data_IF_527153618855
#
_entry.id   IF_527153618855
#
_cell.length_a   1.000
_cell.length_b   1.000
_cell.length_c   1.000
_cell.angle_alpha   90.00
_cell.angle_beta   90.00
_cell.angle_gamma   90.00
#
_symmetry.space_group_name_H-M   'P 1'
#
loop_
_entity.id
_entity.type
_entity.pdbx_description
1 polymer ?
#
# COMPACT_ATOMS: atom_id res chain seq x y z
N UNK A 1 -63.18 -0.23 35.39
CA UNK A 1 -62.41 -1.44 36.05
C UNK A 1 -60.94 -1.50 35.50
N UNK A 2 -60.10 -1.80 36.00
CA UNK A 2 -58.77 -2.01 35.61
C UNK A 2 -57.86 -1.02 35.02
N UNK A 3 -57.13 -0.50 36.24
CA UNK A 3 -55.91 0.56 36.21
C UNK A 3 -54.77 -0.78 37.25
N UNK A 4 -53.78 -1.37 36.77
CA UNK A 4 -52.61 -1.76 37.36
C UNK A 4 -51.87 -2.74 36.07
N UNK A 5 -50.48 -2.23 35.81
CA UNK A 5 -49.72 -3.37 34.75
C UNK A 5 -48.51 -2.20 34.55
N UNK A 6 -47.70 -1.47 35.90
CA UNK A 6 -46.64 -0.98 34.70
C UNK A 6 -45.51 -0.65 36.57
N UNK A 7 -45.58 -1.73 37.42
CA UNK A 7 -44.00 -1.81 38.32
C UNK A 7 -43.56 -3.13 37.82
N UNK A 8 -42.79 -3.77 37.11
CA UNK A 8 -41.82 -4.25 37.58
C UNK A 8 -40.64 -4.85 36.40
N UNK A 9 -40.07 -3.34 35.87
CA UNK A 9 -38.89 -3.60 35.24
C UNK A 9 -37.56 -3.08 35.94
N UNK A 10 -37.47 -2.43 37.56
CA UNK A 10 -36.44 -1.83 37.88
C UNK A 10 -35.50 -2.37 38.91
N UNK A 11 -35.80 -3.90 38.85
CA UNK A 11 -34.70 -4.53 39.87
C UNK A 11 -33.65 -5.18 39.69
N UNK A 12 -33.57 -5.44 38.08
CA UNK A 12 -32.89 -6.37 37.80
C UNK A 12 -31.22 -6.37 36.88
N UNK A 13 -31.56 -4.50 36.49
CA UNK A 13 -30.64 -4.00 35.69
C UNK A 13 -29.03 -3.35 36.08
N UNK A 14 -29.04 -3.05 37.18
CA UNK A 14 -27.91 -2.11 37.61
C UNK A 14 -26.77 -2.85 38.08
N UNK A 15 -26.78 -4.21 38.63
CA UNK A 15 -25.66 -5.16 39.06
C UNK A 15 -24.73 -5.69 37.37
N UNK A 16 -25.53 -5.60 36.17
CA UNK A 16 -24.95 -6.13 35.17
C UNK A 16 -24.31 -4.98 34.71
N UNK A 17 -24.79 -3.89 34.45
CA UNK A 17 -24.25 -2.47 34.12
C UNK A 17 -22.82 -2.12 34.78
N UNK A 18 -22.76 -2.57 36.22
CA UNK A 18 -21.49 -2.12 37.13
C UNK A 18 -20.37 -3.33 36.89
N UNK A 19 -20.61 -4.27 36.10
CA UNK A 19 -19.59 -4.91 35.79
C UNK A 19 -19.14 -4.82 34.57
N UNK A 20 -20.09 -4.60 34.04
CA UNK A 20 -19.72 -4.19 32.46
C UNK A 20 -18.86 -2.98 32.17
N UNK A 21 -18.67 -2.07 33.00
CA UNK A 21 -18.07 -0.67 33.58
C UNK A 21 -16.76 -0.77 34.08
N UNK A 22 -17.12 -2.07 34.69
CA UNK A 22 -15.56 -2.38 35.54
C UNK A 22 -14.13 -3.09 34.62
N UNK A 23 -15.52 -3.99 33.48
CA UNK A 23 -14.56 -4.73 32.64
C UNK A 23 -13.92 -3.95 31.94
N UNK A 24 -14.57 -2.68 31.19
CA UNK A 24 -14.18 -2.05 30.40
C UNK A 24 -13.10 -1.15 30.94
N UNK A 25 -13.23 -0.81 32.31
CA UNK A 25 -11.97 0.35 32.93
C UNK A 25 -10.81 -0.86 33.35
N UNK A 26 -10.85 -1.82 33.18
CA UNK A 26 -9.75 -3.14 33.75
C UNK A 26 -8.95 -2.78 32.43
N UNK A 27 -9.76 -3.25 31.59
CA UNK A 27 -8.78 -3.28 29.77
C UNK A 27 -8.60 -2.02 29.43
N UNK A 28 -8.91 -0.91 29.69
CA UNK A 28 -8.18 0.97 29.61
C UNK A 28 -7.12 0.84 30.18
N UNK A 29 -7.12 0.30 31.61
CA UNK A 29 -5.86 0.39 32.76
C UNK A 29 -4.92 -0.30 31.78
N UNK A 30 -5.25 -1.79 31.68
CA UNK A 30 -4.23 -2.95 31.12
C UNK A 30 -3.46 -2.31 29.59
N UNK A 31 -4.41 -1.35 29.10
CA UNK A 31 -3.95 -0.91 27.55
C UNK A 31 -2.95 0.42 28.22
N UNK A 32 -3.04 1.23 29.20
CA UNK A 32 -2.41 2.14 29.19
C UNK A 32 -1.29 1.37 30.67
N UNK A 33 -1.03 0.62 30.82
CA UNK A 33 0.18 0.00 31.69
C UNK A 33 1.31 -0.68 30.58
N UNK A 34 0.41 -1.72 29.20
CA UNK A 34 1.28 -1.54 28.35
C UNK A 34 2.32 -0.64 27.64
N UNK A 35 1.19 0.52 27.73
CA UNK A 35 2.28 1.73 26.62
C UNK A 35 3.57 2.30 27.86
N UNK A 36 3.06 2.13 29.13
CA UNK A 36 4.36 2.69 29.93
C UNK A 36 5.21 1.40 30.10
N UNK A 37 4.83 0.16 30.33
CA UNK A 37 6.15 -0.60 30.56
C UNK A 37 7.18 -1.00 29.34
N UNK A 38 6.45 -0.27 28.33
CA UNK A 38 7.07 -0.28 26.89
C UNK A 38 8.57 0.77 27.21
N UNK A 39 8.45 1.95 27.86
CA UNK A 39 8.61 3.10 28.00
C UNK A 39 10.52 2.57 28.87
N UNK A 40 10.02 1.70 29.81
CA UNK A 40 11.41 1.55 30.66
C UNK A 40 12.05 0.64 30.07
N UNK A 41 11.90 0.18 28.90
CA UNK A 41 12.96 -0.90 28.31
C UNK A 41 13.79 -0.17 27.14
N UNK A 42 13.64 1.27 27.11
CA UNK A 42 14.73 2.50 26.50
C UNK A 42 15.83 2.62 27.41
N UNK A 43 17.42 1.84 27.40
CA UNK A 43 18.45 2.45 27.79
C UNK A 43 18.61 3.66 27.43
N UNK A 44 18.62 4.57 28.39
CA UNK A 44 19.23 5.76 28.04
C UNK A 44 20.46 5.65 27.42
N UNK A 45 21.02 6.17 26.22
CA UNK A 45 21.78 6.38 26.03
C UNK A 45 21.69 7.49 25.07
N UNK A 46 21.68 9.51 25.18
CA UNK A 46 22.86 9.87 24.41
C UNK A 46 22.38 11.48 25.05
N UNK A 47 22.72 11.52 25.87
CA UNK A 47 23.37 12.99 26.27
C UNK A 47 25.09 13.21 26.57
N UNK A 48 25.92 12.93 25.50
CA UNK A 48 27.80 13.50 25.93
C UNK A 48 28.01 13.62 24.55
N UNK A 49 28.27 14.99 24.19
CA UNK A 49 28.70 15.54 23.05
C UNK A 49 30.27 14.76 23.42
N UNK A 50 30.69 14.11 21.94
CA UNK A 50 31.78 13.81 20.99
C UNK A 50 31.50 14.83 19.96
N UNK A 51 32.44 15.77 19.66
CA UNK A 51 32.57 16.16 18.35
C UNK A 51 33.31 15.39 17.68
N UNK A 52 32.67 14.22 16.74
CA UNK A 52 33.60 13.47 15.86
C UNK A 52 32.88 14.81 14.89
N UNK A 53 34.53 14.56 13.90
CA UNK A 53 34.25 15.01 12.90
C UNK A 53 33.38 14.58 11.84
N UNK A 54 31.97 15.09 11.64
CA UNK A 54 31.10 14.49 10.53
C UNK A 54 32.31 14.03 9.56
N UNK A 55 32.70 12.67 9.12
CA UNK A 55 33.25 12.35 7.77
C UNK A 55 32.03 12.86 6.96
N UNK A 56 32.84 13.66 6.37
CA UNK A 56 31.73 14.10 5.36
C UNK A 56 31.47 13.11 4.37
N UNK A 57 30.39 12.23 4.31
CA UNK A 57 29.92 10.89 3.48
C UNK A 57 30.18 11.64 2.30
N UNK A 58 30.92 10.87 1.56
CA UNK A 58 31.30 11.26 -0.17
C UNK A 58 30.39 11.46 -0.61
N UNK A 59 29.61 12.71 -1.11
CA UNK A 59 28.58 12.59 -2.23
C UNK A 59 28.96 11.73 -3.12
N UNK A 60 27.63 10.76 -3.24
CA UNK A 60 27.48 9.50 -4.15
C UNK A 60 27.19 10.17 -5.41
N UNK A 61 27.89 10.58 -6.17
CA UNK A 61 27.65 10.66 -7.68
C UNK A 61 27.20 9.07 -7.82
N UNK A 62 26.07 8.67 -8.13
CA UNK A 62 24.91 7.63 -8.09
C UNK A 62 23.91 7.54 -8.66
N UNK A 63 23.60 9.05 -9.65
CA UNK A 63 22.22 9.11 -10.19
C UNK A 63 21.62 7.94 -11.19
N UNK A 64 22.51 7.10 -11.19
CA UNK A 64 21.63 6.06 -12.70
C UNK A 64 22.35 5.17 -12.81
N UNK A 65 23.09 4.31 -12.06
CA UNK A 65 23.15 2.99 -11.75
C UNK A 65 22.35 2.52 -10.93
N UNK A 66 21.85 3.09 -9.46
CA UNK A 66 20.81 2.18 -8.81
C UNK A 66 19.29 2.76 -9.08
N UNK A 67 18.94 3.50 -10.37
CA UNK A 67 17.70 3.70 -10.99
C UNK A 67 17.74 2.79 -11.72
N UNK A 68 18.91 1.75 -12.60
CA UNK A 68 19.00 1.11 -13.42
C UNK A 68 18.07 -0.34 -13.10
N UNK A 69 18.93 -0.87 -11.59
CA UNK A 69 18.97 -1.68 -11.14
C UNK A 69 17.39 -2.22 -10.18
N UNK A 70 16.79 -0.75 -10.18
CA UNK A 70 15.38 -1.05 -9.84
C UNK A 70 13.87 -1.06 -10.16
N UNK A 71 14.86 0.21 -11.25
CA UNK A 71 13.04 0.55 -12.55
C UNK A 71 13.08 -0.84 -13.23
N UNK A 72 12.26 -1.80 -13.60
CA UNK A 72 12.14 -2.65 -14.78
C UNK A 72 12.06 -1.86 -15.87
N UNK A 73 12.77 -2.44 -17.04
CA UNK A 73 12.65 -2.27 -18.27
C UNK A 73 12.40 -3.48 -19.22
N UNK A 74 12.35 -3.44 -20.41
CA UNK A 74 11.51 -3.93 -21.67
C UNK A 74 10.33 -4.73 -21.60
N UNK A 75 10.09 -5.49 -22.41
CA UNK A 75 8.92 -6.40 -22.50
C UNK A 75 8.69 -7.57 -21.45
N UNK A 76 7.77 -7.20 -20.35
CA UNK A 76 7.13 -8.48 -19.74
C UNK A 76 7.15 -9.51 -20.05
N UNK A 77 7.89 -11.06 -19.52
CA UNK A 77 8.23 -12.38 -20.41
C UNK A 77 7.06 -13.00 -20.57
N UNK A 78 6.04 -12.86 -19.72
CA UNK A 78 4.81 -13.64 -19.92
C UNK A 78 4.00 -13.23 -21.02
N UNK A 79 3.02 -11.77 -20.51
CA UNK A 79 2.02 -11.32 -21.14
C UNK A 79 2.54 -10.26 -21.87
N UNK A 80 3.77 -9.42 -22.16
CA UNK A 80 4.21 -8.24 -22.12
C UNK A 80 4.04 -8.19 -23.92
N UNK A 81 4.29 -8.97 -24.92
CA UNK A 81 4.36 -9.58 -26.42
C UNK A 81 2.78 -9.60 -26.21
N UNK A 82 2.09 -10.41 -25.85
CA UNK A 82 0.65 -10.99 -26.00
C UNK A 82 -0.11 -9.14 -25.96
N UNK A 83 0.25 -8.39 -24.95
CA UNK A 83 -0.56 -7.42 -24.92
C UNK A 83 -0.18 -6.10 -25.41
N UNK A 84 1.18 -6.11 -25.74
CA UNK A 84 1.38 -5.29 -26.61
C UNK A 84 2.27 -4.30 -25.68
N UNK A 85 2.58 -4.52 -24.42
CA UNK A 85 2.94 -3.60 -22.98
C UNK A 85 4.40 -3.74 -22.87
N UNK A 86 4.99 -2.58 -22.61
CA UNK A 86 6.60 -2.08 -22.47
C UNK A 86 6.87 -1.54 -21.48
N UNK A 87 7.35 -1.75 -20.00
CA UNK A 87 8.33 -1.04 -19.25
C UNK A 87 8.59 0.07 -19.32
N UNK A 88 9.24 0.46 -20.69
CA UNK A 88 9.87 1.49 -21.48
C UNK A 88 8.78 2.47 -21.44
N UNK A 89 7.67 2.22 -22.15
CA UNK A 89 6.47 2.66 -22.76
C UNK A 89 4.93 2.94 -21.84
N UNK A 90 5.32 3.15 -20.43
CA UNK A 90 4.60 3.08 -19.30
C UNK A 90 3.65 4.15 -19.48
N UNK A 91 3.59 5.10 -20.17
CA UNK A 91 2.60 5.53 -20.57
C UNK A 91 1.18 4.80 -21.37
N UNK A 92 2.18 4.39 -22.64
CA UNK A 92 1.13 3.75 -23.50
C UNK A 92 0.15 2.53 -22.85
N UNK A 93 1.33 1.59 -22.01
CA UNK A 93 0.90 0.20 -21.59
C UNK A 93 -0.16 0.40 -20.36
N UNK A 94 0.00 1.60 -19.76
CA UNK A 94 -1.27 1.93 -19.09
C UNK A 94 -2.32 2.44 -19.34
N UNK A 95 -2.53 2.68 -20.28
CA UNK A 95 -3.80 2.65 -20.86
C UNK A 95 -4.22 1.22 -21.34
N UNK A 96 -3.42 0.05 -21.93
CA UNK A 96 -3.92 -1.02 -22.20
C UNK A 96 -4.69 -2.00 -20.87
N UNK A 97 -3.47 -1.29 -19.85
CA UNK A 97 -3.44 -1.88 -19.05
C UNK A 97 -5.39 -1.74 -17.90
N UNK A 98 -5.30 -0.75 -18.02
CA UNK A 98 -5.97 0.11 -17.15
C UNK A 98 -7.51 -0.25 -17.79
N UNK A 99 -7.49 -0.62 -19.28
CA UNK A 99 -9.06 -1.31 -19.87
C UNK A 99 -9.84 -3.00 -19.10
N UNK A 100 -9.11 -3.23 -18.72
CA UNK A 100 -8.72 -5.13 -17.69
C UNK A 100 -9.97 -4.28 -16.35
N UNK A 101 -9.73 -2.87 -15.35
CA UNK A 101 -10.65 -2.85 -14.54
C UNK A 101 -11.55 -1.98 -14.97
N UNK A 102 -11.45 -1.03 -15.69
CA UNK A 102 -12.52 -0.03 -15.71
C UNK A 102 -13.10 0.89 -17.45
N UNK A 103 -12.18 -0.65 -18.70
CA UNK A 103 -12.45 0.16 -20.27
C UNK A 103 -13.75 -1.19 -20.56
N UNK A 104 -13.12 -1.27 -22.07
CA UNK A 104 -13.92 -2.39 -22.87
C UNK A 104 -13.65 -3.34 -22.74
N UNK A 105 -12.40 -3.48 -22.00
CA UNK A 105 -12.14 -5.28 -21.69
C UNK A 105 -12.56 -5.34 -20.43
N UNK A 106 -13.31 -4.53 -19.47
CA UNK A 106 -13.05 -4.73 -17.94
C UNK A 106 -13.39 -6.74 -17.65
N UNK A 107 -12.59 -7.16 -16.58
CA UNK A 107 -12.28 -8.12 -16.16
C UNK A 107 -13.11 -8.25 -14.84
N UNK A 108 -13.89 -9.67 -14.63
CA UNK A 108 -15.05 -9.26 -13.29
C UNK A 108 -14.34 -11.45 -13.18
N UNK A 109 -13.67 -11.10 -11.81
CA UNK A 109 -13.54 -12.67 -11.29
C UNK A 109 -14.50 -12.87 -10.71
N UNK A 110 -14.63 -14.07 -9.91
CA UNK A 110 -15.42 -14.87 -8.98
C UNK A 110 -14.68 -16.04 -8.11
N UNK A 111 -15.13 -15.77 -7.55
CA UNK A 111 -14.82 -17.54 -6.52
C UNK A 111 -13.31 -17.12 -5.95
N UNK A 112 -12.73 -18.19 -5.78
CA UNK A 112 -11.15 -17.85 -4.86
C UNK A 112 -10.40 -17.01 -6.13
N UNK A 113 -10.47 -16.63 -6.99
CA UNK A 113 -9.88 -15.72 -7.94
C UNK A 113 -10.51 -13.97 -7.62
N UNK A 114 -11.40 -14.05 -7.24
CA UNK A 114 -11.88 -12.83 -6.44
C UNK A 114 -11.08 -12.44 -5.43
N UNK A 115 -11.24 -13.64 -4.10
CA UNK A 115 -10.41 -13.93 -3.48
C UNK A 115 -8.91 -13.23 -3.47
N UNK A 116 -8.16 -13.80 -4.08
CA UNK A 116 -7.07 -13.67 -4.16
C UNK A 116 -6.36 -12.67 -4.71
N UNK A 117 -7.23 -11.88 -5.55
CA UNK A 117 -7.45 -10.37 -6.46
C UNK A 117 -7.17 -9.49 -4.86
N UNK A 118 -8.21 -9.81 -3.99
CA UNK A 118 -8.19 -8.90 -2.77
C UNK A 118 -7.37 -9.09 -1.74
N UNK A 119 -6.41 -10.25 -1.82
CA UNK A 119 -5.51 -10.71 -1.54
C UNK A 119 -3.81 -10.28 -1.45
N UNK A 120 -4.08 -9.96 -3.02
CA UNK A 120 -2.91 -9.67 -3.79
C UNK A 120 -2.80 -7.99 -3.95
N UNK A 121 -4.28 -7.16 -4.46
CA UNK A 121 -4.39 -5.75 -4.97
C UNK A 121 -4.23 -4.99 -2.94
N UNK A 122 -4.63 -6.05 -2.01
CA UNK A 122 -4.75 -5.36 -0.85
C UNK A 122 -3.25 -5.34 0.06
N UNK A 123 -2.08 -5.51 -0.52
CA UNK A 123 -0.73 -5.66 -0.46
C UNK A 123 0.31 -4.57 -1.08
N UNK A 124 -0.60 -3.86 -1.98
CA UNK A 124 -0.01 -2.65 -2.55
C UNK A 124 -0.53 -1.32 -2.32
N UNK A 125 0.47 -0.36 -1.63
CA UNK A 125 -0.45 1.05 -1.56
C UNK A 125 -0.11 1.78 -2.88
N UNK A 126 -1.26 2.60 -2.96
CA UNK A 126 -1.16 3.94 -3.81
C UNK A 126 -0.56 5.25 -3.33
N UNK A 127 0.48 4.76 -2.45
CA UNK A 127 1.21 5.98 -1.49
C UNK A 127 1.46 7.66 -2.15
N UNK A 128 2.01 7.41 -3.29
CA UNK A 128 2.75 8.50 -4.26
C UNK A 128 1.49 9.42 -4.92
N UNK A 129 0.60 9.09 -5.21
CA UNK A 129 -0.45 9.69 -5.73
C UNK A 129 -2.17 10.03 -4.95
N UNK A 130 -2.61 9.20 -4.20
CA UNK A 130 -3.73 9.82 -3.73
C UNK A 130 -3.87 8.94 -1.80
N UNK A 131 -2.40 8.47 -1.70
CA UNK A 131 -2.35 8.31 -0.47
C UNK A 131 -3.04 7.32 0.21
N UNK A 132 -3.19 5.90 -0.86
CA UNK A 132 -4.50 5.27 0.35
C UNK A 132 -3.19 4.09 0.32
N UNK A 133 -3.72 3.47 1.70
CA UNK A 133 -2.81 2.30 1.85
C UNK A 133 -2.85 1.44 1.20
N UNK A 134 -3.99 0.93 0.26
CA UNK A 134 -4.09 -0.44 -0.74
C UNK A 134 -4.63 -0.19 -1.83
N UNK A 135 -4.63 -1.06 -2.89
CA UNK A 135 -5.15 -0.71 -4.63
C UNK A 135 -6.59 -0.80 -4.35
N UNK A 136 -7.23 -1.73 -3.00
CA UNK A 136 -9.07 -2.34 -3.08
C UNK A 136 -8.97 -2.58 -1.24
N UNK A 137 -9.84 -2.00 -1.15
CA UNK A 137 -10.85 -1.86 -0.17
C UNK A 137 -10.85 -3.59 0.16
N UNK A 138 -11.47 -3.95 1.44
CA UNK A 138 -11.36 -5.30 1.83
C UNK A 138 -12.97 -6.08 0.64
N UNK A 139 -13.69 -5.51 0.41
CA UNK A 139 -14.75 -6.09 -0.20
C UNK A 139 -14.29 -6.16 -2.19
N UNK A 140 -13.25 -5.62 -2.00
CA UNK A 140 -12.59 -5.73 -3.63
C UNK A 140 -12.70 -4.37 -4.59
N UNK A 141 -13.65 -3.38 -4.06
CA UNK A 141 -13.80 -2.13 -4.64
C UNK A 141 -12.35 -1.65 -4.63
N UNK A 142 -12.14 -0.88 -6.11
CA UNK A 142 -11.29 0.06 -6.12
C UNK A 142 -10.92 1.27 -4.79
N UNK A 143 -9.62 1.21 -4.09
CA UNK A 143 -9.48 2.09 -3.19
C UNK A 143 -9.32 3.83 -3.92
N UNK A 144 -8.90 3.47 -4.78
CA UNK A 144 -8.72 5.06 -5.38
C UNK A 144 -8.66 5.05 -7.26
N UNK A 145 -9.66 5.90 -7.95
CA UNK A 145 -9.98 6.19 -8.79
C UNK A 145 -8.86 6.59 -10.27
N UNK A 146 -7.58 6.69 -9.56
CA UNK A 146 -6.50 7.07 -10.98
C UNK A 146 -6.30 6.37 -11.90
N UNK A 147 -5.64 6.10 -13.17
CA UNK A 147 -5.26 5.74 -14.02
C UNK A 147 -3.83 4.60 -13.65
N UNK A 148 -3.16 4.77 -12.74
CA UNK A 148 -2.20 4.01 -12.19
C UNK A 148 -2.76 3.01 -11.57
N UNK A 149 -4.00 3.24 -10.38
CA UNK A 149 -4.63 2.20 -9.58
C UNK A 149 -4.87 1.50 -10.86
N UNK A 150 -6.19 1.96 -11.53
CA UNK A 150 -6.47 0.96 -12.75
C UNK A 150 -5.76 -0.30 -13.47
N UNK A 151 -4.89 0.58 -13.91
CA UNK A 151 -4.08 -0.37 -14.34
C UNK A 151 -2.78 -1.33 -13.49
N UNK A 152 -2.97 -1.21 -12.57
CA UNK A 152 -2.30 -2.35 -10.93
C UNK A 152 -2.69 -3.07 -10.93
N UNK A 153 -4.59 -2.35 -10.34
CA UNK A 153 -5.40 -3.46 -10.67
C UNK A 153 -5.84 -4.59 -12.20
N UNK A 154 -6.07 -3.81 -13.16
CA UNK A 154 -6.20 -4.18 -14.62
C UNK A 154 -5.01 -5.26 -15.06
N UNK A 155 -3.98 -5.11 -14.42
CA UNK A 155 -2.82 -6.15 -14.41
C UNK A 155 -3.14 -7.31 -14.00
N UNK A 156 -3.42 -7.37 -12.17
CA UNK A 156 -3.75 -8.50 -11.32
C UNK A 156 -4.87 -9.12 -11.92
N UNK A 157 -5.63 -8.48 -12.43
CA UNK A 157 -7.20 -9.15 -12.78
C UNK A 157 -6.74 -10.07 -14.18
N UNK A 158 -6.32 -9.54 -15.08
CA UNK A 158 -5.67 -10.13 -16.11
C UNK A 158 -4.89 -11.39 -15.96
N UNK A 159 -4.07 -11.14 -15.10
CA UNK A 159 -3.11 -12.35 -14.71
C UNK A 159 -3.61 -13.60 -13.72
N UNK A 160 -4.50 -13.42 -13.37
CA UNK A 160 -5.67 -14.00 -12.61
C UNK A 160 -6.58 -14.83 -13.52
N UNK A 161 -6.98 -14.08 -14.35
CA UNK A 161 -7.47 -14.92 -15.37
C UNK A 161 -7.16 -15.75 -16.18
N UNK A 162 -6.19 -15.20 -17.16
CA UNK A 162 -5.33 -16.29 -18.07
C UNK A 162 -4.68 -16.63 -17.49
N UNK A 163 -3.65 -16.74 -16.35
CA UNK A 163 -2.64 -17.28 -15.68
C UNK A 163 -3.31 -17.93 -14.39
N UNK A 164 -4.03 -18.51 -13.99
CA UNK A 164 -4.38 -18.75 -12.99
C UNK A 164 -3.66 -19.61 -11.80
N UNK A 165 -3.16 -20.64 -12.82
CA UNK A 165 -1.29 -20.89 -11.95
C UNK A 165 -0.06 -20.05 -11.44
N UNK A 166 -0.43 -19.08 -12.03
CA UNK A 166 0.54 -17.85 -11.58
C UNK A 166 0.49 -18.22 -9.93
N UNK A 167 1.88 -17.63 -8.88
CA UNK A 167 1.68 -17.85 -7.78
C UNK A 167 1.27 -16.01 -7.37
N UNK A 168 0.63 -15.97 -6.48
CA UNK A 168 0.01 -14.65 -5.50
C UNK A 168 1.10 -13.48 -5.50
N UNK A 169 2.43 -14.37 -4.87
CA UNK A 169 3.57 -13.40 -4.72
C UNK A 169 4.41 -13.04 -6.24
N UNK A 170 3.76 -13.93 -7.44
CA UNK A 170 4.40 -13.55 -8.62
C UNK A 170 3.83 -12.83 -9.28
N UNK A 171 2.60 -12.23 -9.32
CA UNK A 171 1.40 -11.68 -9.76
C UNK A 171 1.77 -10.14 -8.48
N UNK A 172 1.94 -10.18 -7.61
CA UNK A 172 1.99 -8.60 -6.42
C UNK A 172 3.54 -8.33 -7.07
N UNK A 173 4.51 -9.31 -7.21
CA UNK A 173 5.62 -8.92 -7.84
C UNK A 173 5.63 -8.17 -9.10
N UNK A 174 4.91 -8.64 -9.91
CA UNK A 174 4.26 -7.99 -11.28
C UNK A 174 3.36 -6.42 -10.82
N UNK A 175 2.90 -6.37 -10.27
CA UNK A 175 2.10 -5.45 -9.67
C UNK A 175 2.54 -4.26 -9.47
N UNK A 176 3.40 -4.43 -8.36
CA UNK A 176 4.81 -3.63 -8.28
C UNK A 176 5.79 -3.21 -8.85
N UNK A 177 6.28 -4.01 -10.06
CA UNK A 177 6.90 -3.53 -10.89
C UNK A 177 6.51 -2.75 -11.77
N UNK A 178 4.94 -2.70 -11.97
CA UNK A 178 4.40 -1.24 -12.67
C UNK A 178 3.81 -0.28 -11.94
N UNK A 179 4.38 -0.33 -11.01
CA UNK A 179 4.21 0.70 -9.86
C UNK A 179 5.65 1.62 -10.13
N UNK A 180 6.49 1.09 -10.00
CA UNK A 180 7.61 1.37 -10.36
C UNK A 180 8.03 2.23 -11.57
N UNK A 181 7.48 1.66 -11.97
CA UNK A 181 7.66 2.31 -14.07
C UNK A 181 6.57 3.66 -14.08
N UNK A 182 5.43 3.72 -12.91
CA UNK A 182 4.19 4.73 -12.90
C UNK A 182 4.79 5.41 -12.00
N UNK A 183 5.67 5.40 -11.01
CA UNK A 183 6.19 6.35 -10.04
C UNK A 183 7.82 6.10 -9.91
N UNK A 184 8.52 6.55 -11.08
CA UNK A 184 9.98 6.02 -11.09
C UNK A 184 10.66 7.04 -9.84
N UNK A 185 10.38 8.29 -9.77
CA UNK A 185 11.25 8.80 -8.95
C UNK A 185 11.25 8.58 -7.39
N UNK A 186 9.82 9.04 -6.97
CA UNK A 186 9.67 8.32 -5.59
C UNK A 186 9.88 6.64 -5.12
N UNK A 187 10.12 6.00 -6.46
CA UNK A 187 10.16 4.51 -6.30
C UNK A 187 11.73 4.40 -5.77
N UNK A 188 12.62 5.17 -6.62
CA UNK A 188 14.00 5.09 -5.89
C UNK A 188 14.22 5.92 -5.33
N UNK A 189 13.31 7.19 -5.15
CA UNK A 189 13.81 7.36 -3.16
C UNK A 189 13.63 6.49 -2.18
N UNK A 190 12.79 6.04 -2.57
CA UNK A 190 12.10 4.86 -1.31
C UNK A 190 12.92 3.55 -1.08
N UNK A 191 13.42 3.01 -1.97
CA UNK A 191 14.29 2.33 -2.24
C UNK A 191 15.92 2.37 -1.55
N UNK A 192 16.49 4.05 -2.53
CA UNK A 192 17.62 4.22 -1.82
C UNK A 192 17.51 4.75 -0.44
N UNK A 193 16.74 5.01 0.25
CA UNK A 193 16.87 5.60 1.86
C UNK A 193 16.74 6.82 2.24
N UNK A 194 16.34 7.91 2.43
CA UNK A 194 15.93 9.23 2.87
C UNK A 194 17.47 9.96 2.29
N UNK A 195 17.17 10.56 1.15
CA UNK A 195 17.83 11.53 1.01
C UNK A 195 17.32 12.42 1.91
N UNK A 196 17.59 12.70 3.15
CA UNK A 196 16.63 13.66 3.92
C UNK A 196 17.40 15.31 3.55
N UNK A 197 16.80 16.08 2.71
CA UNK A 197 17.24 17.06 2.46
C UNK A 197 17.50 17.70 1.01
N UNK A 198 17.38 17.19 0.23
CA UNK A 198 17.68 17.06 -1.06
C UNK A 198 16.08 17.54 -2.08
N UNK A 199 15.83 18.62 -2.50
CA UNK A 199 14.53 18.37 -3.40
C UNK A 199 15.33 18.74 -4.65
N UNK A 200 14.62 17.46 -5.47
CA UNK A 200 15.31 17.30 -6.58
C UNK A 200 15.51 18.67 -7.88
N UNK A 201 16.79 18.45 -8.27
CA UNK A 201 17.26 20.01 -8.86
C UNK A 201 16.28 19.13 -10.48
N UNK A 202 16.41 20.43 -11.14
CA UNK A 202 15.53 19.72 -12.56
C UNK A 202 15.93 19.23 -14.02
N UNK A 203 17.33 18.84 -13.44
CA UNK A 203 17.97 18.02 -14.96
C UNK A 203 18.88 16.98 -14.18
N UNK A 204 18.00 15.76 -14.79
CA UNK A 204 18.61 14.54 -13.83
C UNK A 204 17.47 13.41 -13.34
N UNK A 205 16.48 14.44 -12.78
CA UNK A 205 15.89 13.55 -11.63
C UNK A 205 14.47 12.97 -12.44
N UNK A 206 13.97 11.32 -12.25
CA UNK A 206 13.61 11.16 -12.70
C UNK A 206 11.86 11.36 -12.59
N UNK A 207 10.93 11.23 -13.20
CA UNK A 207 9.74 11.77 -12.78
C UNK A 207 8.90 11.43 -11.71
N UNK A 208 8.13 12.30 -10.95
CA UNK A 208 7.27 11.87 -10.06
C UNK A 208 6.09 10.93 -10.16
N UNK A 209 5.66 10.72 -11.47
CA UNK A 209 4.95 10.27 -12.09
C UNK A 209 4.72 9.97 -13.77
N UNK A 210 4.69 9.03 -14.31
CA UNK A 210 4.40 8.69 -15.70
C UNK A 210 2.59 8.52 -16.06
N UNK A 211 2.40 9.19 -16.95
CA UNK A 211 1.21 8.77 -17.77
C UNK A 211 -0.01 10.05 -17.48
N UNK A 212 -1.23 10.47 -17.45
CA UNK A 212 -2.43 11.21 -17.38
C UNK A 212 -3.02 10.86 -15.85
N UNK A 213 -3.72 11.48 -14.84
CA UNK A 213 -4.90 11.36 -13.94
C UNK A 213 -5.59 11.04 -14.59
#
# INVERSE_FOLDING_TARGET
MILKHSLIRHALGRPLELVLLFVAGGFLLLNQWHMVAMHDLLPAAVAAGSSSSVAVAKPYNGSSTVSSDILPHGIPERYGTELGVNFDDAASAMTILENFDRGSGTITLSGDLQQRYISIASQTACEFCCGATTLVFPDGKPACGCAHSAAMRGVALYLLQQYPEMADSEILAEVNRWKAVFFPGPTVQKAGGSVAGQAPTPSGALPSQVGGC
#
